data_IF_827323887138
#
_entry.id   IF_827323887138
#
_cell.length_a   1.000
_cell.length_b   1.000
_cell.length_c   1.000
_cell.angle_alpha   90.00
_cell.angle_beta   90.00
_cell.angle_gamma   90.00
#
_symmetry.space_group_name_H-M   'P 1'
#
loop_
_entity.id
_entity.type
_entity.pdbx_description
1 polymer ?
#
# COMPACT_ATOMS: atom_id res chain seq x y z
N UNK A 1 -9.58 -21.77 -6.35
CA UNK A 1 -8.97 -21.42 -5.13
C UNK A 1 -8.44 -20.51 -5.39
N UNK A 2 -7.24 -19.66 -6.40
CA UNK A 2 -6.62 -19.32 -6.63
C UNK A 2 -6.98 -17.80 -7.13
N UNK A 3 -7.58 -17.51 -7.87
CA UNK A 3 -8.72 -16.41 -8.14
C UNK A 3 -9.72 -15.93 -6.49
N UNK A 4 -10.01 -16.30 -6.05
CA UNK A 4 -10.64 -16.44 -5.06
C UNK A 4 -9.43 -15.43 -3.78
N UNK A 5 -8.52 -16.63 -3.84
CA UNK A 5 -7.38 -16.13 -2.98
C UNK A 5 -6.20 -14.97 -3.17
N UNK A 6 -6.65 -14.82 -4.40
CA UNK A 6 -5.79 -13.16 -5.20
C UNK A 6 -6.52 -11.98 -5.10
N UNK A 7 -7.67 -11.74 -5.34
CA UNK A 7 -8.63 -11.38 -4.65
C UNK A 7 -8.77 -10.77 -3.37
N UNK A 8 -9.03 -11.73 -2.16
CA UNK A 8 -9.13 -11.79 -0.72
C UNK A 8 -8.43 -10.76 -0.56
N UNK A 9 -6.72 -11.49 -0.76
CA UNK A 9 -5.45 -10.91 -0.05
C UNK A 9 -5.37 -9.46 -0.75
N UNK A 10 -5.40 -9.21 -1.76
CA UNK A 10 -5.64 -7.84 -2.36
C UNK A 10 -6.21 -6.42 -1.71
N UNK A 11 -7.72 -7.16 -1.70
CA UNK A 11 -8.61 -6.35 -0.60
C UNK A 11 -8.03 -6.12 1.03
N UNK A 12 -7.70 -7.19 1.45
CA UNK A 12 -6.82 -6.98 2.78
C UNK A 12 -5.89 -6.01 3.12
N UNK A 13 -5.29 -5.92 1.63
CA UNK A 13 -4.30 -5.45 1.90
C UNK A 13 -4.41 -3.58 1.60
N UNK A 14 -5.77 -3.28 0.68
CA UNK A 14 -5.86 -1.86 0.39
C UNK A 14 -6.85 -2.06 1.92
N UNK A 15 -7.70 -2.36 2.59
CA UNK A 15 -8.13 -2.52 3.83
C UNK A 15 -7.28 -1.94 5.15
N UNK A 16 -5.99 -2.48 5.20
CA UNK A 16 -5.26 -2.69 5.85
C UNK A 16 -4.19 -0.94 5.95
N UNK A 17 -4.13 -1.06 4.61
CA UNK A 17 -4.08 0.38 3.95
C UNK A 17 -4.46 1.54 4.18
N UNK A 18 -5.47 1.55 3.77
CA UNK A 18 -6.87 2.46 4.00
C UNK A 18 -6.45 2.82 5.53
N UNK A 19 -6.83 1.93 6.86
CA UNK A 19 -7.07 2.43 8.22
C UNK A 19 -5.52 2.72 8.51
N UNK A 20 -4.45 2.54 8.33
CA UNK A 20 -3.11 3.05 8.58
C UNK A 20 -3.09 4.66 7.70
N UNK A 21 -3.95 4.71 6.39
CA UNK A 21 -3.80 5.84 6.24
C UNK A 21 -4.83 7.06 6.78
N UNK A 22 -5.89 6.49 6.93
CA UNK A 22 -6.88 7.55 7.86
C UNK A 22 -6.01 7.42 9.09
N UNK A 23 -5.48 6.29 9.86
CA UNK A 23 -5.40 5.95 10.92
C UNK A 23 -4.11 7.01 11.34
N UNK A 24 -3.21 7.81 10.29
CA UNK A 24 -2.00 8.34 10.37
C UNK A 24 -2.54 9.80 10.64
N UNK A 25 -3.32 10.01 9.98
CA UNK A 25 -4.48 11.43 10.57
C UNK A 25 -4.54 11.39 12.44
N UNK A 26 -5.24 10.67 12.58
CA UNK A 26 -4.84 10.45 14.15
C UNK A 26 -3.47 9.99 14.58
N UNK A 27 -2.38 10.32 14.37
CA UNK A 27 -1.18 9.69 14.88
C UNK A 27 -0.75 11.08 15.83
N UNK A 28 -0.78 11.22 17.13
CA UNK A 28 -0.42 12.91 18.27
C UNK A 28 1.62 12.66 17.27
N UNK A 29 2.01 11.66 17.00
CA UNK A 29 3.66 11.49 17.25
C UNK A 29 4.16 11.99 15.64
N UNK A 30 3.15 12.08 14.86
CA UNK A 30 3.65 12.29 13.09
C UNK A 30 4.31 13.94 13.80
N UNK A 31 5.47 14.57 12.25
CA UNK A 31 5.70 15.74 12.16
C UNK A 31 4.60 16.20 11.53
N UNK A 32 4.31 17.63 12.36
CA UNK A 32 3.37 18.65 11.76
C UNK A 32 1.97 18.07 11.00
N UNK A 33 0.86 17.56 11.85
CA UNK A 33 0.00 16.08 10.63
C UNK A 33 -0.54 17.24 9.60
N UNK A 34 -0.60 18.48 9.51
CA UNK A 34 -1.06 19.15 8.50
C UNK A 34 -0.10 19.80 7.41
N UNK A 35 1.52 19.76 7.47
CA UNK A 35 2.25 19.78 6.35
C UNK A 35 2.60 18.57 5.74
N UNK A 36 2.35 17.50 6.47
CA UNK A 36 2.35 15.74 5.79
C UNK A 36 1.13 14.80 5.22
N UNK A 37 0.15 15.40 5.41
CA UNK A 37 -1.15 14.89 4.67
C UNK A 37 -1.21 14.57 3.59
N UNK A 38 -1.24 15.26 3.15
CA UNK A 38 -1.07 15.63 1.20
C UNK A 38 -0.57 14.65 0.42
N UNK A 39 0.91 14.63 0.82
CA UNK A 39 1.81 13.90 0.34
C UNK A 39 1.65 12.03 0.91
N UNK A 40 1.47 11.69 2.29
CA UNK A 40 0.76 11.03 2.86
C UNK A 40 -0.02 10.49 1.89
N UNK A 41 -1.21 10.78 1.86
CA UNK A 41 -2.49 10.13 1.33
C UNK A 41 -2.31 10.11 -0.55
N UNK A 42 -1.39 11.19 -0.19
CA UNK A 42 -0.94 10.65 -2.52
C UNK A 42 -0.16 9.80 -2.06
N UNK A 43 0.48 8.85 -1.55
CA UNK A 43 1.46 7.73 -1.30
C UNK A 43 0.38 6.47 -1.46
N UNK A 44 -0.11 6.66 -0.50
CA UNK A 44 -1.21 5.36 -0.08
C UNK A 44 -2.26 5.03 -1.85
N UNK A 45 -2.62 6.00 -1.98
CA UNK A 45 -4.12 6.26 -3.09
C UNK A 45 -2.97 5.59 -4.32
N UNK A 46 -1.48 5.91 -4.63
CA UNK A 46 -0.60 5.51 -5.75
C UNK A 46 -0.23 4.03 -5.34
N UNK A 47 -0.06 3.71 -3.72
CA UNK A 47 0.09 1.97 -3.57
C UNK A 47 -1.46 1.60 -3.80
N UNK A 48 -2.32 2.04 -3.54
CA UNK A 48 -3.54 0.92 -3.58
C UNK A 48 -3.82 0.89 -5.21
N UNK A 49 -3.33 1.93 -6.10
CA UNK A 49 -3.55 1.24 -7.66
C UNK A 49 -2.33 0.40 -8.49
N UNK A 50 -1.43 0.59 -7.36
CA UNK A 50 -0.51 -0.87 -7.70
C UNK A 50 -0.92 -2.87 -7.35
N UNK A 51 -1.37 -1.82 -6.10
CA UNK A 51 -2.17 -3.28 -5.67
C UNK A 51 -3.17 -4.22 -6.23
N UNK A 52 -4.06 -2.93 -6.94
CA UNK A 52 -5.00 -3.23 -8.15
C UNK A 52 -4.79 -3.71 -9.17
N UNK A 53 -3.27 -3.31 -9.42
CA UNK A 53 -2.40 -3.65 -10.64
C UNK A 53 -1.73 -4.78 -10.90
N UNK A 54 -0.99 -5.12 -9.67
CA UNK A 54 -0.84 -7.03 -9.54
C UNK A 54 -1.86 -7.52 -9.32
N UNK A 55 -3.04 -7.57 -8.51
CA UNK A 55 -4.16 -8.46 -8.30
C UNK A 55 -4.60 -8.70 -10.19
N UNK A 56 -4.80 -7.64 -11.13
CA UNK A 56 -4.93 -7.66 -12.20
C UNK A 56 -3.86 -8.84 -12.91
N UNK A 57 -2.72 -8.56 -12.94
CA UNK A 57 -1.96 -9.16 -13.51
C UNK A 57 -1.91 -10.49 -12.91
N UNK A 58 -1.84 -10.76 -12.09
CA UNK A 58 -1.54 -12.19 -11.06
C UNK A 58 -3.00 -13.24 -11.33
N UNK A 59 -4.61 -12.34 -11.73
CA UNK A 59 -4.90 -13.26 -12.24
C UNK A 59 -5.38 -13.51 -13.66
N UNK A 60 -4.41 -13.05 -14.68
CA UNK A 60 -4.61 -12.99 -15.95
C UNK A 60 -3.54 -14.50 -15.88
N UNK A 61 -1.84 -14.03 -15.13
CA UNK A 61 -0.73 -14.94 -15.39
C UNK A 61 -0.85 -16.26 -15.04
N UNK A 62 -1.50 -16.01 -13.84
CA UNK A 62 -2.12 -17.33 -12.66
C UNK A 62 -0.83 -18.21 -12.44
N UNK A 63 0.49 -17.67 -12.54
CA UNK A 63 1.83 -18.14 -11.89
C UNK A 63 1.58 -18.03 -10.53
N UNK A 64 1.75 -18.69 -9.50
CA UNK A 64 1.50 -18.99 -7.88
C UNK A 64 3.04 -18.26 -7.27
N UNK A 65 3.89 -18.53 -8.05
CA UNK A 65 5.52 -17.74 -7.68
C UNK A 65 5.11 -16.39 -7.82
N UNK A 66 4.57 -15.87 -8.51
CA UNK A 66 4.30 -14.05 -9.11
C UNK A 66 3.83 -14.17 -7.90
N UNK A 67 2.59 -14.51 -7.41
CA UNK A 67 1.64 -14.10 -6.11
C UNK A 67 2.87 -13.81 -4.91
N UNK A 68 3.52 -14.81 -4.30
CA UNK A 68 4.57 -14.48 -3.35
C UNK A 68 4.91 -13.17 -3.81
N UNK A 69 6.06 -13.06 -4.61
CA UNK A 69 6.71 -12.20 -5.04
C UNK A 69 5.53 -10.52 -4.58
N UNK A 70 4.93 -10.47 -5.47
CA UNK A 70 4.08 -8.89 -5.43
C UNK A 70 3.66 -8.96 -4.22
N UNK A 71 3.28 -10.15 -3.21
CA UNK A 71 2.65 -9.89 -2.03
C UNK A 71 3.89 -9.20 -1.56
N UNK A 72 4.99 -9.53 -1.03
CA UNK A 72 6.67 -9.45 -0.23
C UNK A 72 7.19 -7.93 -1.20
N UNK A 73 7.00 -7.58 -2.40
CA UNK A 73 6.91 -6.64 -2.99
C UNK A 73 6.00 -5.17 -2.55
N UNK A 74 4.88 -5.56 -2.18
CA UNK A 74 3.49 -4.66 -1.84
C UNK A 74 4.06 -3.96 -0.49
N UNK A 75 3.99 -5.48 0.46
CA UNK A 75 4.85 -5.41 1.90
C UNK A 75 5.31 -4.10 2.59
N UNK A 76 6.92 -5.25 1.29
CA UNK A 76 8.29 -3.92 1.43
C UNK A 76 7.86 -2.52 0.77
N UNK A 77 7.07 -2.45 -0.13
CA UNK A 77 6.88 -0.95 -0.37
C UNK A 77 6.31 -0.27 0.56
N UNK A 78 5.10 -0.95 1.24
CA UNK A 78 4.36 -0.11 2.15
C UNK A 78 5.16 0.16 3.61
N UNK A 79 6.13 -0.78 3.61
CA UNK A 79 7.14 -0.38 4.90
C UNK A 79 7.93 0.77 4.64
N UNK A 80 8.43 1.13 3.28
CA UNK A 80 9.67 2.08 3.08
C UNK A 80 8.42 3.46 2.70
N UNK A 81 7.40 3.21 2.42
CA UNK A 81 6.53 4.27 1.94
C UNK A 81 6.46 5.54 3.26
N UNK A 82 6.38 5.43 4.48
CA UNK A 82 6.48 6.45 5.33
C UNK A 82 7.72 7.04 5.41
N UNK A 83 8.62 6.56 4.43
CA UNK A 83 10.15 7.65 4.99
C UNK A 83 10.28 8.10 3.11
N UNK A 84 9.98 7.68 2.29
CA UNK A 84 9.85 8.15 1.11
C UNK A 84 8.88 9.53 1.27
N UNK A 85 7.64 9.20 1.74
CA UNK A 85 6.73 10.69 1.97
C UNK A 85 7.58 11.95 3.01
N UNK A 86 8.50 11.37 4.03
CA UNK A 86 9.27 12.42 4.63
C UNK A 86 10.43 12.70 3.61
N UNK A 87 10.95 11.90 2.82
CA UNK A 87 12.17 12.48 1.96
C UNK A 87 11.82 13.67 0.77
N UNK A 88 10.43 13.19 0.82
CA UNK A 88 10.04 14.20 -0.41
C UNK A 88 9.29 15.40 0.33
N UNK A 89 8.82 15.54 1.54
CA UNK A 89 8.31 16.55 2.33
C UNK A 89 10.13 17.29 2.78
N UNK A 90 11.19 17.06 2.57
CA UNK A 90 12.24 17.61 3.12
C UNK A 90 12.86 17.25 4.97
N UNK A 91 12.15 16.83 5.19
CA UNK A 91 12.32 16.58 6.59
C UNK A 91 13.36 15.27 7.04
#
# INVERSE_FOLDING_TARGET
>A
MYRITVISVHILIILFATMIGIGGIYNPSAPDPNRTFTTWIAAILMFDILVILSAYILLNVKKGWLFALFVFSLLGLFYVLPAISLFVEGL
#
